data_IF_464124969061
#
_entry.id   IF_464124969061
#
_cell.length_a   1.000
_cell.length_b   1.000
_cell.length_c   1.000
_cell.angle_alpha   90.00
_cell.angle_beta   90.00
_cell.angle_gamma   90.00
#
_symmetry.space_group_name_H-M   'P 1'
#
loop_
_entity.id
_entity.type
_entity.pdbx_description
1 polymer ?
#
# COMPACT_ATOMS: atom_id res chain seq x y z
N UNK A 1 13.78 9.64 -4.08
CA UNK A 1 13.55 8.06 -4.43
C UNK A 1 11.90 7.45 -5.45
N UNK A 2 10.86 8.03 -4.91
CA UNK A 2 9.74 7.98 -5.33
C UNK A 2 9.25 8.07 -6.77
N UNK A 3 10.06 9.63 -7.20
CA UNK A 3 10.19 9.99 -8.15
C UNK A 3 10.91 8.96 -9.23
N UNK A 4 12.42 8.81 -8.75
CA UNK A 4 12.69 7.68 -9.73
C UNK A 4 11.75 6.23 -10.18
N UNK A 5 11.18 6.15 -9.48
CA UNK A 5 10.15 4.46 -9.90
C UNK A 5 8.77 5.30 -10.72
N UNK A 6 8.57 6.33 -10.63
CA UNK A 6 7.61 7.07 -11.19
C UNK A 6 8.62 7.16 -12.74
N UNK A 7 9.69 7.47 -12.68
CA UNK A 7 10.35 7.95 -13.81
C UNK A 7 11.26 7.09 -14.51
N UNK A 8 11.44 5.76 -13.90
CA UNK A 8 11.53 4.40 -14.42
C UNK A 8 10.25 3.68 -14.76
N UNK A 9 9.25 3.46 -14.34
CA UNK A 9 8.08 2.78 -14.63
C UNK A 9 7.08 3.28 -15.19
N UNK A 10 6.84 4.14 -15.43
CA UNK A 10 5.33 5.36 -15.18
C UNK A 10 5.35 6.38 -16.19
N UNK A 11 6.52 6.82 -16.80
CA UNK A 11 6.28 8.22 -17.64
C UNK A 11 6.20 7.81 -19.15
N UNK A 12 6.12 6.84 -19.94
CA UNK A 12 5.71 6.68 -21.43
C UNK A 12 4.75 6.49 -21.30
N UNK A 13 3.31 6.09 -20.04
CA UNK A 13 2.15 6.35 -20.08
C UNK A 13 1.16 7.49 -19.31
N UNK A 14 2.21 8.57 -18.74
CA UNK A 14 1.47 8.81 -17.71
C UNK A 14 0.77 10.38 -18.33
N UNK A 15 -0.74 10.11 -18.52
CA UNK A 15 -1.50 11.48 -19.17
C UNK A 15 -1.20 12.20 -18.22
N UNK A 16 -0.86 13.58 -18.37
CA UNK A 16 -1.13 14.93 -17.67
C UNK A 16 -2.30 14.96 -17.08
N UNK A 17 -3.72 14.59 -17.58
CA UNK A 17 -5.17 14.90 -16.50
C UNK A 17 -5.17 13.65 -15.33
N UNK A 18 -3.75 12.91 -15.14
CA UNK A 18 -4.49 12.28 -14.08
C UNK A 18 -3.29 13.05 -12.94
N UNK A 19 -2.37 14.21 -13.42
CA UNK A 19 -2.07 14.82 -12.31
C UNK A 19 -3.14 15.91 -11.54
N UNK A 20 -4.11 16.03 -12.67
CA UNK A 20 -4.82 17.83 -12.58
C UNK A 20 -5.81 17.75 -11.64
N UNK A 21 -6.36 16.53 -11.00
CA UNK A 21 -6.93 16.11 -9.82
C UNK A 21 -6.34 16.11 -8.60
N UNK A 22 -4.82 15.18 -8.07
CA UNK A 22 -4.17 15.75 -7.19
C UNK A 22 -3.66 17.22 -7.12
N UNK A 23 -3.31 17.69 -7.99
CA UNK A 23 -3.05 19.40 -7.62
C UNK A 23 -4.11 19.60 -7.71
N UNK A 24 -5.55 19.64 -7.64
CA UNK A 24 -6.27 20.83 -7.78
C UNK A 24 -6.91 20.49 -6.15
N UNK A 25 -6.75 19.40 -5.46
CA UNK A 25 -6.68 19.17 -4.02
C UNK A 25 -5.76 19.13 -3.51
N UNK A 26 -4.79 19.60 -3.50
CA UNK A 26 -3.71 20.40 -3.08
C UNK A 26 -3.92 21.90 -3.00
N UNK A 27 -4.13 22.60 -4.38
CA UNK A 27 -4.57 23.86 -4.28
C UNK A 27 -5.36 24.47 -3.74
N UNK A 28 -6.57 23.13 -3.47
CA UNK A 28 -7.86 23.76 -3.20
C UNK A 28 -7.66 23.84 -1.23
N UNK A 29 -6.92 22.62 -0.96
CA UNK A 29 -6.39 22.60 0.59
C UNK A 29 -5.59 23.65 0.82
N UNK A 30 -4.57 23.91 -0.14
CA UNK A 30 -3.86 25.22 0.28
C UNK A 30 -4.29 26.50 0.49
N UNK A 31 -5.92 27.02 0.26
CA UNK A 31 -6.34 27.85 -0.23
C UNK A 31 -7.10 28.37 0.49
N UNK A 32 -8.23 27.55 0.90
CA UNK A 32 -9.51 27.56 1.84
C UNK A 32 -9.25 26.95 2.83
N UNK A 33 -8.39 26.35 3.70
CA UNK A 33 -8.54 25.73 5.13
C UNK A 33 -7.55 26.93 5.90
N UNK A 34 -7.68 27.00 7.22
CA UNK A 34 -6.77 28.13 8.07
C UNK A 34 -5.66 27.18 9.06
N UNK A 35 -5.54 26.24 8.62
CA UNK A 35 -3.83 25.70 9.02
C UNK A 35 -2.58 26.25 8.32
N UNK A 36 -1.41 26.08 8.88
CA UNK A 36 -0.41 26.32 8.68
C UNK A 36 0.03 25.70 7.16
N UNK A 37 0.70 27.16 6.56
CA UNK A 37 0.55 26.10 5.03
C UNK A 37 2.19 25.41 5.11
N UNK A 38 2.91 25.33 5.65
CA UNK A 38 3.60 24.16 5.43
C UNK A 38 3.08 22.75 5.86
N UNK A 39 2.67 22.50 7.04
CA UNK A 39 1.73 20.94 7.54
C UNK A 39 0.57 20.71 6.16
N UNK A 40 0.46 21.48 5.57
CA UNK A 40 -0.88 21.54 4.14
C UNK A 40 0.16 21.05 3.33
N UNK A 41 0.95 21.95 2.58
CA UNK A 41 1.82 21.70 1.90
C UNK A 41 2.69 19.76 2.36
N UNK A 42 3.28 19.46 3.07
CA UNK A 42 3.62 18.23 3.71
C UNK A 42 2.41 17.08 3.71
N UNK A 43 1.41 17.50 4.15
CA UNK A 43 -0.10 16.08 4.46
C UNK A 43 0.10 15.85 2.22
N UNK A 44 -0.32 17.17 2.18
CA UNK A 44 -0.86 17.22 0.25
C UNK A 44 0.41 16.56 -0.43
N UNK A 45 1.75 16.99 -0.09
CA UNK A 45 2.41 16.30 -0.99
C UNK A 45 2.61 14.82 -0.98
N UNK A 46 2.83 14.51 0.65
CA UNK A 46 2.79 13.23 0.87
C UNK A 46 1.49 12.23 0.33
N UNK A 47 0.38 12.67 0.31
CA UNK A 47 -1.25 12.13 -0.28
C UNK A 47 -0.81 11.64 -1.90
N UNK A 48 -0.16 12.63 -2.05
CA UNK A 48 -0.27 12.70 -3.80
C UNK A 48 1.08 11.98 -4.55
N UNK A 49 2.09 11.58 -3.36
CA UNK A 49 3.17 10.74 -3.62
C UNK A 49 2.87 9.57 -3.56
N UNK A 50 2.29 9.19 -2.38
CA UNK A 50 1.90 7.84 -1.98
C UNK A 50 0.58 7.43 -2.98
N UNK A 51 -0.32 7.95 -2.87
CA UNK A 51 -2.13 7.51 -3.65
C UNK A 51 -1.57 7.80 -5.02
N UNK A 52 -0.97 8.70 -5.69
CA UNK A 52 -0.85 8.56 -7.13
C UNK A 52 0.50 7.77 -6.97
N UNK A 53 1.48 7.82 -6.79
CA UNK A 53 2.45 6.42 -6.48
C UNK A 53 1.89 4.61 -7.18
N UNK A 54 0.87 4.66 -6.06
CA UNK A 54 -0.28 3.52 -6.07
C UNK A 54 -1.01 3.28 -7.21
N UNK A 55 -1.30 4.17 -7.70
CA UNK A 55 -2.84 4.21 -8.53
C UNK A 55 -1.90 3.96 -9.83
N UNK A 56 -0.60 4.70 -10.37
CA UNK A 56 0.74 4.70 -11.11
C UNK A 56 1.06 3.51 -11.61
N UNK A 57 1.24 2.87 -10.50
CA UNK A 57 1.50 1.22 -10.26
C UNK A 57 0.42 0.25 -10.49
N UNK A 58 -0.66 0.27 -10.42
CA UNK A 58 -1.59 -0.61 -10.99
C UNK A 58 -2.15 -0.46 -12.16
N UNK A 59 -2.22 1.06 -12.76
CA UNK A 59 -2.08 1.40 -14.41
C UNK A 59 -0.94 1.16 -14.95
N UNK A 60 0.44 0.48 -14.78
CA UNK A 60 1.52 0.45 -15.29
C UNK A 60 1.70 -1.42 -15.44
N UNK A 61 0.81 -1.61 -13.99
CA UNK A 61 0.77 -3.33 -14.47
C UNK A 61 -0.59 -3.72 -15.15
N UNK A 62 -1.42 -3.34 -15.28
CA UNK A 62 -2.83 -3.22 -15.76
C UNK A 62 -1.98 -3.62 -17.58
N UNK A 63 -1.09 -2.30 -18.25
CA UNK A 63 -0.87 -2.17 -19.29
C UNK A 63 -0.06 -3.01 -19.75
N UNK A 64 1.48 -3.50 -18.58
CA UNK A 64 2.66 -4.16 -19.64
C UNK A 64 2.35 -5.60 -18.89
N UNK A 65 1.56 -6.27 -18.14
CA UNK A 65 1.48 -7.66 -17.68
C UNK A 65 -0.33 -8.32 -17.68
N UNK A 66 -1.07 -7.16 -17.73
CA UNK A 66 -2.60 -7.53 -17.84
C UNK A 66 -3.22 -8.01 -16.71
N UNK A 67 -5.17 -7.44 -17.17
CA UNK A 67 -5.71 -7.32 -15.62
C UNK A 67 -5.34 -8.73 -14.38
N UNK A 68 -5.44 -10.02 -15.17
CA UNK A 68 -4.74 -11.09 -14.40
C UNK A 68 -3.59 -11.39 -13.62
N UNK A 69 -2.69 -10.46 -13.83
CA UNK A 69 -1.82 -10.73 -13.42
C UNK A 69 -1.60 -9.66 -11.88
N UNK A 70 -2.48 -8.29 -12.40
CA UNK A 70 -2.51 -7.10 -11.51
C UNK A 70 -3.82 -7.90 -10.20
N UNK A 71 -5.08 -8.32 -10.84
CA UNK A 71 -5.30 -8.83 -10.32
C UNK A 71 -5.03 -9.70 -8.78
N UNK A 72 -4.15 -10.63 -9.12
CA UNK A 72 -3.68 -11.82 -8.90
C UNK A 72 -2.25 -10.82 -7.43
N UNK A 73 -1.73 -10.18 -8.11
CA UNK A 73 -0.86 -9.33 -7.26
C UNK A 73 -2.20 -8.27 -6.00
N UNK A 74 -2.94 -7.67 -6.36
CA UNK A 74 -3.38 -6.98 -4.96
C UNK A 74 -4.39 -8.04 -4.38
N UNK A 75 -4.78 -9.35 -4.91
CA UNK A 75 -5.52 -10.55 -4.00
C UNK A 75 -4.35 -11.42 -2.83
N UNK A 76 -2.75 -10.92 -3.49
CA UNK A 76 -1.98 -11.71 -2.45
C UNK A 76 -1.64 -10.66 -1.09
N UNK A 77 -2.13 -9.52 -1.19
CA UNK A 77 -1.83 -8.57 -0.49
C UNK A 77 -3.00 -8.83 0.61
N UNK A 78 -4.38 -8.93 0.34
CA UNK A 78 -5.51 -9.08 1.15
C UNK A 78 -5.47 -10.96 1.61
N UNK A 79 -4.17 -11.34 1.19
CA UNK A 79 -3.97 -13.24 1.24
C UNK A 79 -2.97 -12.79 2.57
N UNK A 80 -2.09 -12.09 2.57
CA UNK A 80 -0.88 -11.85 3.47
C UNK A 80 -1.60 -11.14 4.85
N UNK A 81 -2.54 -10.80 4.53
CA UNK A 81 -3.55 -9.73 6.02
C UNK A 81 -4.52 -10.63 6.87
N UNK A 82 -4.91 -11.80 5.68
CA UNK A 82 -5.65 -12.93 6.14
C UNK A 82 -4.52 -13.88 7.12
N UNK A 83 -4.04 -14.22 6.74
CA UNK A 83 -2.86 -15.15 7.10
C UNK A 83 -2.00 -14.47 8.57
N UNK A 84 -1.49 -13.16 8.29
CA UNK A 84 -1.37 -12.51 9.11
C UNK A 84 -2.22 -12.39 10.49
N UNK A 85 -3.37 -11.56 10.05
CA UNK A 85 -4.75 -11.79 11.23
C UNK A 85 -5.13 -13.51 12.05
N UNK A 86 -5.09 -14.71 11.27
CA UNK A 86 -5.55 -16.11 12.10
C UNK A 86 -4.40 -16.35 12.36
N UNK A 87 -3.28 -16.69 11.87
CA UNK A 87 -2.09 -16.58 12.72
C UNK A 87 -1.82 -15.74 14.12
N UNK A 88 -1.71 -14.42 13.77
CA UNK A 88 -1.55 -13.57 14.72
C UNK A 88 -2.89 -13.75 16.33
N UNK A 89 -3.53 -14.32 16.03
CA UNK A 89 -4.73 -14.99 16.67
C UNK A 89 -4.40 -15.59 17.49
N UNK A 90 -4.09 -17.24 16.82
CA UNK A 90 -4.01 -18.50 17.57
C UNK A 90 -2.57 -18.45 18.18
N UNK A 91 -1.47 -18.03 17.84
CA UNK A 91 -0.27 -17.77 17.89
C UNK A 91 0.82 -16.89 18.56
N UNK A 92 -0.09 -15.68 18.38
CA UNK A 92 0.51 -14.12 18.27
C UNK A 92 0.96 -14.00 20.07
N UNK A 93 2.21 -13.84 20.34
CA UNK A 93 2.72 -13.83 21.39
C UNK A 93 3.17 -12.24 21.80
N UNK A 94 3.96 -11.66 20.85
CA UNK A 94 4.50 -10.25 21.03
C UNK A 94 3.72 -9.22 20.53
N UNK A 95 3.33 -8.29 20.93
CA UNK A 95 3.01 -7.23 19.54
C UNK A 95 3.92 -6.56 18.61
N UNK A 96 3.23 -6.14 17.60
CA UNK A 96 4.47 -5.75 16.49
C UNK A 96 4.52 -4.21 16.71
N UNK A 97 3.63 -3.43 17.19
CA UNK A 97 3.66 -2.20 17.60
C UNK A 97 2.30 -1.23 18.58
N UNK A 98 2.57 -2.03 19.94
CA UNK A 98 1.48 -1.40 20.71
C UNK A 98 0.64 0.11 20.21
N UNK A 99 1.35 0.86 19.82
CA UNK A 99 1.12 2.08 19.62
C UNK A 99 0.09 2.88 18.55
N UNK A 100 0.52 2.01 17.77
CA UNK A 100 0.40 1.66 16.06
C UNK A 100 -1.00 1.15 15.69
N UNK A 101 -1.00 -0.20 15.62
CA UNK A 101 -1.56 -1.37 15.62
C UNK A 101 -1.66 -2.29 16.60
N UNK A 102 -1.83 -2.02 17.53
CA UNK A 102 -2.69 -3.31 18.85
C UNK A 102 -2.92 -4.57 18.89
N UNK A 103 -3.60 -4.76 17.47
CA UNK A 103 -4.02 -5.93 17.17
C UNK A 103 -2.82 -7.06 16.16
N UNK A 104 -1.60 -5.93 16.05
CA UNK A 104 -0.73 -6.67 14.98
C UNK A 104 -0.03 -7.76 16.16
N UNK A 105 0.47 -8.63 15.95
CA UNK A 105 1.38 -9.85 16.37
C UNK A 105 2.76 -9.59 15.86
N UNK A 106 4.06 -9.75 16.14
CA UNK A 106 5.03 -10.34 15.35
C UNK A 106 5.06 -11.68 14.42
N UNK A 107 4.41 -12.71 15.46
CA UNK A 107 4.06 -13.99 15.30
C UNK A 107 3.22 -14.22 13.64
N UNK A 108 1.91 -13.25 13.82
CA UNK A 108 1.11 -13.03 12.70
C UNK A 108 1.79 -12.41 11.41
N UNK A 109 3.10 -11.08 11.15
CA UNK A 109 3.23 -10.90 10.53
C UNK A 109 4.34 -11.65 9.85
N UNK A 110 5.09 -12.15 10.58
CA UNK A 110 5.97 -13.92 10.06
C UNK A 110 5.09 -14.62 9.24
N UNK A 111 4.25 -14.87 10.08
CA UNK A 111 3.26 -16.03 9.19
C UNK A 111 2.84 -15.25 7.56
N UNK A 112 1.82 -13.79 7.72
CA UNK A 112 1.66 -13.52 6.99
C UNK A 112 2.71 -13.00 5.58
N UNK A 113 3.77 -12.57 5.90
CA UNK A 113 4.97 -12.66 4.94
C UNK A 113 5.34 -14.15 4.55
N UNK A 114 5.34 -14.82 5.21
CA UNK A 114 6.00 -15.92 4.61
C UNK A 114 4.62 -16.62 3.84
N UNK A 115 3.54 -16.82 3.48
CA UNK A 115 2.19 -17.21 2.76
C UNK A 115 2.07 -16.35 1.45
N UNK A 116 2.24 -14.55 1.52
CA UNK A 116 2.08 -14.04 1.06
C UNK A 116 3.36 -13.98 0.34
N UNK A 117 4.79 -14.07 0.39
CA UNK A 117 5.46 -14.22 -0.47
C UNK A 117 5.37 -15.41 -1.05
N UNK A 118 5.02 -16.83 -0.87
CA UNK A 118 4.70 -18.01 -1.52
C UNK A 118 3.87 -17.59 -2.30
N UNK A 119 2.69 -17.16 -2.35
CA UNK A 119 2.00 -16.75 -3.25
C UNK A 119 1.92 -16.22 -4.60
N UNK A 120 2.91 -14.92 -4.29
CA UNK A 120 3.46 -14.20 -4.82
C UNK A 120 4.53 -14.58 -5.89
N UNK A 121 5.31 -15.84 -5.10
CA UNK A 121 6.43 -16.40 -5.96
C UNK A 121 5.62 -17.30 -7.18
N UNK A 122 4.00 -17.84 -6.40
CA UNK A 122 3.65 -18.61 -7.66
C UNK A 122 3.15 -18.02 -8.57
N UNK A 123 2.67 -16.42 -8.39
CA UNK A 123 2.37 -15.52 -9.69
C UNK A 123 3.27 -14.72 -10.38
N UNK A 124 4.67 -14.92 -9.74
CA UNK A 124 5.78 -14.30 -10.53
C UNK A 124 6.43 -15.48 -11.15
N UNK A 125 6.19 -17.05 -10.94
CA UNK A 125 6.64 -18.02 -11.71
C UNK A 125 6.18 -18.33 -12.71
N UNK A 126 4.49 -17.96 -12.63
CA UNK A 126 3.68 -17.95 -14.11
C UNK A 126 3.76 -17.12 -15.05
N UNK A 127 3.79 -15.53 -14.70
CA UNK A 127 4.05 -14.91 -15.42
C UNK A 127 4.95 -14.16 -16.08
N UNK A 128 6.32 -14.99 -15.15
CA UNK A 128 7.38 -13.65 -15.39
C UNK A 128 8.60 -14.86 -15.49
N UNK A 129 9.34 -15.06 -16.96
CA UNK A 129 10.32 -15.56 -16.65
C UNK A 129 11.97 -15.01 -16.80
N UNK A 130 11.86 -14.81 -15.26
CA UNK A 130 13.08 -13.85 -14.22
C UNK A 130 13.74 -14.92 -13.64
N UNK A 131 14.69 -14.96 -13.72
CA UNK A 131 15.50 -15.98 -12.44
C UNK A 131 15.05 -16.14 -10.79
N UNK A 132 15.36 -17.88 -10.39
CA UNK A 132 14.58 -18.17 -9.36
C UNK A 132 15.05 -17.07 -8.27
N UNK A 133 16.41 -16.67 -7.96
CA UNK A 133 16.46 -15.83 -6.68
C UNK A 133 15.94 -14.03 -7.18
N UNK A 134 15.61 -13.82 -8.34
CA UNK A 134 14.33 -12.90 -8.64
C UNK A 134 13.50 -13.01 -8.33
N UNK A 135 12.79 -13.87 -8.54
CA UNK A 135 11.07 -14.43 -7.73
C UNK A 135 11.30 -14.43 -6.16
N UNK A 136 12.26 -14.92 -6.11
CA UNK A 136 12.33 -15.37 -4.54
C UNK A 136 12.34 -13.92 -3.78
N UNK A 137 13.05 -13.10 -4.29
CA UNK A 137 13.33 -11.59 -3.70
C UNK A 137 12.38 -10.56 -3.96
N UNK A 138 11.69 -11.02 -5.05
CA UNK A 138 10.38 -9.67 -5.52
C UNK A 138 9.49 -10.30 -5.13
N UNK A 139 9.24 -11.74 -4.62
CA UNK A 139 8.29 -11.68 -3.38
C UNK A 139 7.89 -11.34 -2.33
N UNK A 140 9.15 -11.86 -1.82
CA UNK A 140 9.75 -11.14 -0.17
C UNK A 140 9.31 -9.78 0.20
N UNK A 141 10.10 -8.91 -1.30
CA UNK A 141 10.44 -7.89 -0.63
C UNK A 141 8.71 -7.08 -1.12
N UNK A 142 7.64 -7.37 -2.11
CA UNK A 142 6.45 -7.29 -2.24
C UNK A 142 5.83 -7.13 -1.16
N UNK A 143 5.46 -8.48 -0.42
CA UNK A 143 4.63 -8.89 0.87
C UNK A 143 5.54 -7.77 1.98
N UNK A 144 6.62 -7.33 1.79
CA UNK A 144 7.33 -7.07 3.00
C UNK A 144 6.65 -5.51 3.04
N UNK A 145 7.28 -4.52 1.79
CA UNK A 145 6.50 -2.71 1.98
C UNK A 145 5.14 -2.96 1.57
N UNK A 146 4.39 -3.97 0.87
CA UNK A 146 2.69 -4.17 1.39
C UNK A 146 2.03 -3.95 2.81
N UNK A 147 3.31 -4.78 3.95
CA UNK A 147 2.59 -4.41 5.29
C UNK A 147 3.41 -3.58 5.77
N UNK A 148 4.41 -3.03 5.31
CA UNK A 148 5.17 -1.57 6.20
C UNK A 148 3.91 -0.83 5.27
N UNK A 149 3.64 -0.42 4.11
CA UNK A 149 2.58 0.40 3.67
C UNK A 149 1.51 0.55 4.74
N UNK A 150 0.62 -0.67 4.99
CA UNK A 150 -0.03 -0.72 6.13
C UNK A 150 0.28 0.23 7.25
N UNK A 151 1.16 -0.40 7.86
CA UNK A 151 1.35 0.15 9.16
C UNK A 151 1.98 1.82 8.91
N UNK A 152 2.21 2.04 7.80
CA UNK A 152 2.72 3.55 7.62
C UNK A 152 1.03 4.38 7.70
N UNK A 153 0.32 4.00 6.72
CA UNK A 153 -1.18 4.37 6.59
C UNK A 153 -1.80 4.27 8.22
N UNK A 154 -1.69 3.34 8.96
CA UNK A 154 -2.02 3.12 10.49
C UNK A 154 -1.37 4.25 11.07
N UNK A 155 -0.04 4.34 11.29
CA UNK A 155 0.75 5.85 12.06
C UNK A 155 -0.30 7.00 11.44
N UNK A 156 -0.43 7.32 9.87
CA UNK A 156 -0.55 8.38 10.16
C UNK A 156 -1.81 8.52 10.28
N UNK A 157 -3.24 7.86 10.72
CA UNK A 157 -4.25 7.64 11.50
C UNK A 157 -4.66 7.70 13.04
N UNK A 158 -3.26 7.13 13.46
CA UNK A 158 -3.51 7.44 14.77
C UNK A 158 -2.79 9.04 14.89
N UNK A 159 -1.94 9.67 14.14
CA UNK A 159 -1.77 11.07 14.34
C UNK A 159 -2.13 12.00 14.05
N UNK A 160 -3.50 11.92 13.75
CA UNK A 160 -5.30 12.53 13.43
C UNK A 160 -5.98 11.94 14.50
N UNK A 161 -5.47 11.45 15.38
CA UNK A 161 -6.78 10.67 16.37
C UNK A 161 -7.91 10.05 15.60
N UNK A 162 -8.01 9.52 14.32
CA UNK A 162 -8.25 8.86 14.06
C UNK A 162 -8.49 7.38 13.76
N UNK A 163 -9.54 6.41 13.90
CA UNK A 163 -9.08 4.87 13.69
C UNK A 163 -9.46 4.59 12.49
N UNK A 164 -10.72 4.95 11.94
CA UNK A 164 -11.23 5.05 10.47
C UNK A 164 -11.48 6.16 10.01
N UNK A 165 -11.09 6.37 8.40
CA UNK A 165 -11.01 7.29 7.95
C UNK A 165 -12.79 8.13 7.59
N UNK A 166 -13.73 7.27 7.60
CA UNK A 166 -15.36 7.62 7.56
C UNK A 166 -15.82 6.08 8.43
N UNK A 167 -17.43 6.24 8.15
CA UNK A 167 -18.44 5.26 8.22
C UNK A 167 -19.19 4.81 7.37
N UNK A 168 -18.39 5.11 5.87
CA UNK A 168 -19.05 5.01 4.69
C UNK A 168 -19.63 3.73 4.41
N UNK A 169 -18.59 2.60 4.76
CA UNK A 169 -18.52 1.37 4.70
C UNK A 169 -18.94 0.46 6.28
N UNK A 170 -20.20 -0.22 6.13
CA UNK A 170 -20.73 -0.82 7.56
C UNK A 170 -19.26 -1.85 8.12
N UNK A 171 -19.14 -1.66 9.16
CA UNK A 171 -18.22 -2.49 9.42
C UNK A 171 -16.45 -2.37 8.80
N UNK A 172 -16.43 -2.04 7.94
CA UNK A 172 -14.95 -1.33 7.33
C UNK A 172 -14.50 -0.36 7.36
N UNK A 173 -14.98 0.83 8.07
CA UNK A 173 -14.93 2.58 7.49
C UNK A 173 -15.19 2.66 6.65
N UNK A 174 -13.81 3.75 6.30
CA UNK A 174 -14.25 4.37 4.46
C UNK A 174 -13.60 3.97 3.84
N UNK A 175 -13.72 4.86 2.01
CA UNK A 175 -13.34 3.68 1.24
C UNK A 175 -11.53 3.59 0.94
N UNK A 176 -10.79 4.91 2.18
CA UNK A 176 -9.61 4.55 2.17
C UNK A 176 -8.48 3.18 3.50
N UNK A 177 -9.60 3.03 3.85
CA UNK A 177 -9.60 1.91 5.20
C UNK A 177 -9.31 0.25 4.73
#
# INVERSE_FOLDING_TARGET
APLFVVYFFGLKNFHIPDLIFPIGVIVYRGTFENYGVYDKFGSSFLFLVWFGTGLASIGYFLNNFGSLFTFLLLISISINDVAAYEFGRRYGKKKLSENISPNKTVEGFAAGLFVGSIFVFFVLNYFLTVTLTQKILISILFVLFGTLGDLFESKIKRSIELKDTSTLLPGHGGVLD
#
